data_IF_007858656339
#
_entry.id   IF_007858656339
#
_cell.length_a   1.000
_cell.length_b   1.000
_cell.length_c   1.000
_cell.angle_alpha   90.00
_cell.angle_beta   90.00
_cell.angle_gamma   90.00
#
_symmetry.space_group_name_H-M   'P 1'
#
loop_
_entity.id
_entity.type
_entity.pdbx_description
1 polymer ?
#
# COMPACT_ATOMS: atom_id res chain seq x y z
N UNK A 1 0.68 6.98 16.11
CA UNK A 1 0.40 5.71 15.19
C UNK A 1 1.52 5.90 13.84
N UNK A 2 2.50 4.79 13.48
CA UNK A 2 2.97 5.28 12.26
C UNK A 2 2.43 4.46 11.43
N UNK A 3 2.66 4.87 9.30
CA UNK A 3 2.31 3.97 8.57
C UNK A 3 3.41 3.55 7.74
N UNK A 4 3.37 2.24 7.35
CA UNK A 4 4.13 1.24 6.71
C UNK A 4 3.53 1.30 4.53
N UNK A 5 4.41 1.94 4.43
CA UNK A 5 3.95 2.53 2.90
C UNK A 5 3.97 1.53 2.06
N UNK A 6 3.04 0.90 0.69
CA UNK A 6 3.26 0.17 0.15
C UNK A 6 3.35 0.80 -1.48
N UNK A 7 4.04 1.00 -2.07
CA UNK A 7 3.72 1.61 -3.86
C UNK A 7 2.77 0.99 -4.30
N UNK A 8 1.83 1.63 -5.18
CA UNK A 8 0.90 1.12 -6.19
C UNK A 8 -0.66 1.18 -4.91
N UNK A 9 -0.27 1.29 -3.92
CA UNK A 9 -1.72 1.13 -3.02
C UNK A 9 -2.46 2.33 -3.57
N UNK A 10 -3.73 2.85 -4.10
CA UNK A 10 -4.19 4.48 -4.64
C UNK A 10 -4.27 5.02 -3.44
N UNK A 11 -3.85 6.08 -3.68
CA UNK A 11 -3.79 7.08 -2.95
C UNK A 11 -5.50 7.30 -2.26
N UNK A 12 -6.14 7.30 -3.30
CA UNK A 12 -7.77 7.36 -3.03
C UNK A 12 -8.12 7.08 -1.63
N UNK A 13 -7.81 5.45 -1.50
CA UNK A 13 -7.97 4.73 -0.13
C UNK A 13 -6.81 5.76 0.89
N UNK A 14 -5.64 5.99 0.29
CA UNK A 14 -4.57 5.88 1.64
C UNK A 14 -4.78 7.52 1.83
N UNK A 15 -4.76 8.53 1.28
CA UNK A 15 -4.24 9.77 1.68
C UNK A 15 -6.11 10.30 2.50
N UNK A 16 -7.36 9.96 2.60
CA UNK A 16 -8.39 10.40 3.32
C UNK A 16 -8.46 9.92 4.39
N UNK A 17 -7.89 8.80 4.74
CA UNK A 17 -7.09 7.76 6.19
C UNK A 17 -6.07 8.72 7.17
N UNK A 18 -5.31 8.88 6.21
CA UNK A 18 -3.95 9.40 7.39
C UNK A 18 -4.51 10.78 6.66
N UNK A 19 -5.16 11.44 6.17
CA UNK A 19 -5.80 12.67 6.24
C UNK A 19 -6.11 13.08 7.71
N UNK A 20 -7.50 12.08 7.97
CA UNK A 20 -8.02 12.25 9.12
C UNK A 20 -7.46 11.69 10.10
N UNK A 21 -6.57 10.76 10.20
CA UNK A 21 -5.63 10.29 11.13
C UNK A 21 -4.47 11.82 11.80
N UNK A 22 -3.89 12.58 10.67
CA UNK A 22 -3.58 13.78 11.07
C UNK A 22 -3.96 15.14 11.43
N UNK A 23 -4.81 14.43 11.38
CA UNK A 23 -5.83 16.07 12.06
C UNK A 23 -6.05 15.75 13.84
N UNK A 24 -6.04 14.97 13.67
CA UNK A 24 -6.28 14.18 15.26
C UNK A 24 -5.16 14.32 16.28
N UNK A 25 -4.16 14.06 15.58
CA UNK A 25 -2.37 14.42 15.90
C UNK A 25 -2.52 16.27 16.48
N UNK A 26 -2.87 17.27 15.32
CA UNK A 26 -2.53 18.22 15.15
C UNK A 26 -3.35 18.95 16.74
N UNK A 27 -5.05 18.63 16.70
CA UNK A 27 -5.79 18.52 17.55
C UNK A 27 -5.33 18.83 19.18
N UNK A 28 -4.81 17.14 19.20
CA UNK A 28 -3.85 17.26 20.46
C UNK A 28 -2.66 17.78 21.30
N UNK A 29 -2.20 18.12 20.12
CA UNK A 29 -0.14 18.90 20.21
C UNK A 29 0.04 20.12 20.03
N UNK A 30 -1.18 20.89 19.13
CA UNK A 30 -1.46 22.33 18.95
C UNK A 30 0.43 22.77 18.36
N UNK A 31 0.92 22.14 17.62
CA UNK A 31 2.00 22.44 17.31
C UNK A 31 2.39 21.54 15.73
N UNK A 32 2.14 22.71 14.68
CA UNK A 32 2.68 22.19 13.14
C UNK A 32 4.37 22.27 13.01
N UNK A 33 4.80 20.67 12.63
CA UNK A 33 6.29 21.18 12.45
C UNK A 33 6.16 21.74 10.92
N UNK A 34 7.07 22.67 10.86
CA UNK A 34 7.15 23.65 10.21
C UNK A 34 8.45 23.05 8.92
N UNK A 35 8.59 21.77 8.67
CA UNK A 35 9.88 21.32 7.48
C UNK A 35 9.37 19.75 7.22
N UNK A 36 8.47 20.01 6.39
CA UNK A 36 8.28 18.42 5.74
C UNK A 36 7.90 18.48 3.83
N UNK A 37 8.10 19.27 3.78
CA UNK A 37 8.21 20.11 2.12
C UNK A 37 8.73 19.10 0.91
N UNK A 38 8.38 17.97 0.63
CA UNK A 38 8.25 17.48 -1.38
C UNK A 38 6.42 16.63 -1.05
N UNK A 39 5.34 16.57 -1.75
CA UNK A 39 4.79 16.54 -2.12
C UNK A 39 3.39 15.75 -1.14
N UNK A 40 3.27 16.46 -0.19
CA UNK A 40 1.94 17.20 0.51
C UNK A 40 1.07 15.41 0.94
N UNK A 41 1.45 15.28 2.27
CA UNK A 41 0.89 15.32 3.68
C UNK A 41 1.63 15.51 4.63
N UNK A 42 1.37 16.60 5.47
CA UNK A 42 1.92 16.84 7.16
C UNK A 42 2.24 15.47 7.86
N UNK A 43 3.13 15.16 7.99
CA UNK A 43 3.04 14.16 8.75
C UNK A 43 4.18 14.15 9.89
N UNK A 44 3.53 14.37 10.77
CA UNK A 44 4.39 15.01 12.25
C UNK A 44 4.54 13.68 13.21
N UNK A 45 3.62 12.03 13.15
CA UNK A 45 3.94 11.28 13.75
C UNK A 45 4.00 10.07 12.63
N UNK A 46 3.00 9.85 11.28
CA UNK A 46 3.17 8.83 10.03
C UNK A 46 4.46 9.49 9.50
N UNK A 47 5.53 8.85 10.09
CA UNK A 47 6.58 8.83 9.26
C UNK A 47 6.10 7.18 7.97
N UNK A 48 6.78 7.90 6.70
CA UNK A 48 7.13 7.24 6.00
C UNK A 48 7.92 6.38 5.84
N UNK A 49 8.08 4.82 6.59
CA UNK A 49 9.21 4.33 6.82
C UNK A 49 9.42 3.45 6.12
N UNK A 50 10.51 2.29 5.76
CA UNK A 50 10.96 1.36 5.98
C UNK A 50 10.89 0.64 6.67
N UNK A 51 10.20 -0.78 6.61
CA UNK A 51 9.80 -1.79 7.84
C UNK A 51 11.04 -1.83 9.06
N UNK A 52 12.36 -1.57 8.59
CA UNK A 52 13.24 -1.65 9.16
C UNK A 52 13.36 0.19 9.99
N UNK A 53 13.17 0.40 9.74
CA UNK A 53 12.97 2.52 10.82
C UNK A 53 11.61 2.26 11.40
N UNK A 54 10.56 1.79 10.94
CA UNK A 54 9.98 1.31 12.08
C UNK A 54 9.93 0.93 13.11
N UNK A 55 10.91 -0.45 13.27
CA UNK A 55 11.06 -1.33 14.16
C UNK A 55 11.62 -0.16 15.48
N UNK A 56 12.99 0.61 14.36
CA UNK A 56 13.97 1.15 15.27
C UNK A 56 13.65 2.36 15.96
N UNK A 57 12.76 2.92 15.42
CA UNK A 57 12.63 4.46 15.70
C UNK A 57 11.00 4.84 16.13
N UNK A 58 10.14 3.99 16.30
CA UNK A 58 9.02 4.06 16.24
C UNK A 58 8.23 2.70 17.57
N UNK A 59 8.88 1.94 17.77
CA UNK A 59 9.21 0.87 18.40
C UNK A 59 7.90 0.81 19.61
N UNK A 60 7.50 2.10 19.54
CA UNK A 60 6.04 2.65 20.94
C UNK A 60 5.27 2.71 20.15
N UNK A 61 4.73 2.85 18.85
CA UNK A 61 4.04 3.34 18.13
C UNK A 61 3.01 1.85 17.57
N UNK A 62 1.58 1.99 17.47
CA UNK A 62 0.99 0.91 16.54
C UNK A 62 1.06 1.00 15.34
N UNK A 63 1.60 0.75 13.83
CA UNK A 63 2.10 0.40 12.81
C UNK A 63 0.88 -0.03 11.63
N UNK A 64 0.34 0.49 11.38
CA UNK A 64 -0.69 1.09 10.13
C UNK A 64 -0.47 0.69 9.06
N UNK A 65 -0.91 -0.76 8.31
CA UNK A 65 -0.72 -0.68 6.54
C UNK A 65 -1.96 -1.24 5.53
N UNK A 66 -1.68 -0.66 4.56
CA UNK A 66 -2.85 -0.89 3.96
C UNK A 66 -2.52 -1.83 2.49
N UNK A 67 -3.13 -3.08 2.54
CA UNK A 67 -2.74 -3.55 1.49
C UNK A 67 -4.04 -4.03 0.49
N UNK A 68 -3.12 -3.95 -0.59
CA UNK A 68 -4.23 -4.00 -2.27
C UNK A 68 -4.28 -5.31 -2.73
N UNK A 69 -5.03 -5.94 -3.17
CA UNK A 69 -5.22 -7.14 -3.85
C UNK A 69 -3.57 -7.24 -4.62
N UNK A 70 -2.65 -8.23 -4.79
CA UNK A 70 -1.20 -8.37 -4.98
C UNK A 70 -1.80 -8.14 -6.61
N UNK A 71 -2.53 -8.90 -7.09
CA UNK A 71 -2.40 -8.87 -8.85
C UNK A 71 -3.42 -7.63 -9.07
N UNK A 72 -4.16 -7.20 -8.51
CA UNK A 72 -4.53 -5.42 -8.93
C UNK A 72 -3.58 -4.74 -8.49
N UNK A 73 -2.58 -4.77 -7.38
CA UNK A 73 -1.45 -3.31 -7.02
C UNK A 73 -0.84 -3.88 -8.85
N UNK A 74 -0.08 -4.81 -8.76
CA UNK A 74 0.95 -4.97 -10.10
C UNK A 74 0.11 -4.28 -11.15
N UNK A 75 -1.32 -4.81 -11.64
CA UNK A 75 -1.70 -4.16 -12.85
C UNK A 75 -2.05 -2.50 -12.94
N UNK A 76 -1.93 -2.05 -11.90
CA UNK A 76 -2.06 -0.48 -11.03
C UNK A 76 -0.90 -0.29 -11.21
N UNK A 77 -0.07 -0.72 -10.82
CA UNK A 77 1.39 0.14 -10.99
C UNK A 77 2.23 -0.08 -12.93
N UNK A 78 1.55 -0.82 -13.59
CA UNK A 78 1.95 -1.38 -14.71
C UNK A 78 1.12 -0.35 -15.44
N UNK A 79 0.04 -0.04 -15.91
CA UNK A 79 -0.93 0.89 -16.15
C UNK A 79 -0.74 2.53 -16.03
N UNK A 80 -0.29 2.53 -14.58
CA UNK A 80 0.61 4.16 -14.00
C UNK A 80 1.60 4.37 -14.74
N UNK A 81 2.61 3.53 -15.23
CA UNK A 81 3.71 3.75 -15.29
C UNK A 81 4.27 3.55 -16.89
N UNK A 82 3.17 2.49 -17.14
CA UNK A 82 4.02 2.01 -18.77
C UNK A 82 3.27 2.30 -19.58
N UNK A 83 1.72 2.87 -19.44
CA UNK A 83 0.70 3.25 -20.64
C UNK A 83 -0.04 4.74 -20.59
N UNK A 84 -0.59 5.26 -21.65
CA UNK A 84 -1.08 6.57 -21.58
C UNK A 84 0.28 7.46 -21.56
N UNK A 85 0.03 8.59 -20.38
CA UNK A 85 0.67 9.83 -20.28
C UNK A 85 2.00 9.05 -18.78
N UNK A 86 1.76 7.64 -18.92
CA UNK A 86 2.64 7.09 -17.82
C UNK A 86 4.34 6.79 -18.43
N UNK A 87 5.27 7.35 -17.69
CA UNK A 87 6.82 7.43 -17.22
C UNK A 87 7.33 6.54 -16.50
N UNK A 88 7.81 5.39 -16.76
CA UNK A 88 8.58 4.32 -16.13
C UNK A 88 9.71 4.84 -15.56
N UNK A 89 10.16 5.13 -14.55
CA UNK A 89 10.98 5.51 -14.15
C UNK A 89 12.60 4.85 -14.49
N UNK A 90 13.76 5.74 -14.64
CA UNK A 90 14.40 5.53 -15.57
C UNK A 90 15.56 3.76 -14.59
N UNK A 91 15.06 3.65 -13.51
CA UNK A 91 15.81 2.50 -12.50
C UNK A 91 15.40 1.50 -13.60
N UNK A 92 13.94 1.48 -14.10
CA UNK A 92 13.47 0.22 -14.25
C UNK A 92 14.18 -0.48 -15.89
N UNK A 93 15.35 0.77 -16.49
CA UNK A 93 15.80 0.02 -17.41
C UNK A 93 16.72 -0.93 -17.03
N UNK A 94 16.71 -1.25 -16.16
CA UNK A 94 18.25 -2.07 -15.51
C UNK A 94 17.38 -3.64 -15.44
N UNK A 95 15.86 -3.73 -15.69
CA UNK A 95 14.87 -4.91 -15.68
C UNK A 95 14.67 -5.04 -16.94
N UNK A 96 15.48 -4.08 -18.07
CA UNK A 96 15.05 -4.16 -19.43
C UNK A 96 13.25 -4.17 -19.84
N UNK A 97 12.48 -2.70 -18.54
CA UNK A 97 11.29 -2.30 -18.74
C UNK A 97 11.73 -1.02 -18.76
N UNK A 98 11.10 -0.62 -20.32
CA UNK A 98 11.28 0.71 -20.52
C UNK A 98 9.47 1.18 -21.32
N UNK A 99 9.69 2.73 -21.47
CA UNK A 99 8.21 3.08 -22.17
C UNK A 99 8.16 1.99 -23.58
N UNK A 100 6.49 1.95 -23.80
CA UNK A 100 6.15 0.92 -24.28
C UNK A 100 5.90 -0.41 -24.35
N UNK A 101 6.61 -0.92 -22.77
CA UNK A 101 6.89 -2.73 -22.57
C UNK A 101 5.73 -3.24 -22.85
N UNK A 102 4.94 -4.41 -23.02
CA UNK A 102 4.18 -4.68 -22.93
C UNK A 102 3.72 -5.42 -21.86
N UNK A 103 2.53 -5.54 -21.25
CA UNK A 103 2.41 -6.39 -20.20
C UNK A 103 2.86 -7.60 -20.01
N UNK A 104 2.69 -8.60 -21.11
CA UNK A 104 2.97 -9.82 -20.85
C UNK A 104 4.64 -9.76 -20.71
N UNK A 105 5.49 -8.85 -21.72
CA UNK A 105 6.35 -8.72 -21.62
C UNK A 105 7.12 -8.17 -20.02
N UNK A 106 6.41 -7.43 -19.44
CA UNK A 106 6.45 -6.78 -17.70
C UNK A 106 6.08 -8.16 -16.52
N UNK A 107 5.07 -8.72 -16.82
CA UNK A 107 4.75 -9.66 -16.05
C UNK A 107 5.87 -10.72 -16.16
N UNK A 108 6.16 -11.48 -17.25
CA UNK A 108 7.40 -12.29 -17.76
C UNK A 108 8.62 -11.66 -16.78
N UNK A 109 9.02 -10.61 -17.00
CA UNK A 109 10.34 -10.22 -16.16
C UNK A 109 10.11 -9.96 -14.98
N UNK A 110 9.14 -9.70 -14.38
CA UNK A 110 9.17 -9.35 -13.23
C UNK A 110 9.18 -10.81 -12.03
N UNK A 111 8.72 -11.65 -12.80
CA UNK A 111 8.45 -12.62 -12.36
C UNK A 111 9.68 -13.70 -11.44
N UNK A 112 10.90 -13.21 -12.55
CA UNK A 112 12.41 -13.74 -13.01
C UNK A 112 13.11 -12.97 -11.40
N UNK A 113 12.83 -11.81 -11.15
CA UNK A 113 13.17 -11.19 -10.63
C UNK A 113 12.89 -10.87 -8.83
N UNK A 114 13.92 -11.38 -7.71
CA UNK A 114 13.60 -12.15 -6.44
C UNK A 114 13.56 -10.87 -5.91
N UNK A 115 12.77 -10.55 -4.72
CA UNK A 115 12.11 -9.31 -3.91
C UNK A 115 13.11 -7.89 -3.09
N UNK A 116 14.76 -9.35 -2.91
CA UNK A 116 15.91 -8.47 -2.13
C UNK A 116 16.60 -7.59 -3.53
N UNK A 117 16.20 -7.99 -4.86
CA UNK A 117 16.23 -7.23 -6.54
C UNK A 117 15.13 -6.59 -6.89
N UNK A 118 14.25 -7.00 -6.53
CA UNK A 118 12.93 -5.86 -6.72
C UNK A 118 12.84 -4.60 -6.65
N UNK A 119 12.11 -4.00 -7.36
CA UNK A 119 11.80 -2.50 -7.63
C UNK A 119 10.69 -2.27 -6.80
N UNK A 120 10.24 -1.85 -5.37
CA UNK A 120 9.20 -0.88 -4.97
C UNK A 120 8.10 -1.74 -5.30
N UNK A 121 8.18 -1.02 -6.54
CA UNK A 121 6.93 -1.38 -7.72
C UNK A 121 6.13 -2.08 -7.91
N UNK A 122 7.51 -3.38 -7.84
CA UNK A 122 6.90 -4.65 -7.86
C UNK A 122 7.45 -5.57 -7.20
N UNK A 123 7.79 -5.29 -6.29
CA UNK A 123 8.31 -5.90 -4.97
C UNK A 123 7.06 -6.04 -4.15
N UNK A 124 6.58 -8.03 -3.41
CA UNK A 124 6.07 -8.05 -2.78
C UNK A 124 5.93 -7.24 -1.39
N UNK A 125 4.57 -7.44 -1.23
CA UNK A 125 4.21 -6.32 0.20
C UNK A 125 4.48 -7.11 1.16
N UNK A 126 4.44 -8.27 1.13
CA UNK A 126 5.22 -9.16 2.39
C UNK A 126 6.67 -8.62 2.78
N UNK A 127 7.23 -8.72 1.83
CA UNK A 127 8.73 -8.24 2.06
C UNK A 127 9.08 -6.91 2.42
N UNK A 128 8.46 -5.95 1.47
CA UNK A 128 7.95 -4.40 2.40
C UNK A 128 8.01 -3.93 3.67
N UNK A 129 6.56 -5.13 4.27
CA UNK A 129 6.50 -5.08 5.65
C UNK A 129 7.09 -5.88 6.30
N UNK A 130 7.70 -6.66 6.08
CA UNK A 130 8.68 -7.51 7.08
C UNK A 130 10.22 -7.46 7.25
N UNK A 131 10.30 -7.56 8.18
CA UNK A 131 12.30 -7.05 8.85
C UNK A 131 13.23 -8.14 9.50
N UNK A 132 14.15 -8.70 9.48
CA UNK A 132 14.35 -10.15 9.81
C UNK A 132 13.30 -11.34 9.91
N UNK A 133 12.23 -11.36 9.03
CA UNK A 133 11.49 -12.40 9.12
C UNK A 133 10.17 -12.33 9.79
N UNK A 134 10.48 -11.00 10.61
CA UNK A 134 8.94 -10.61 11.29
C UNK A 134 7.46 -9.57 10.49
N UNK A 135 7.07 -9.61 10.27
CA UNK A 135 5.67 -9.22 9.69
C UNK A 135 5.32 -8.02 10.57
N UNK A 136 5.39 -6.64 10.37
CA UNK A 136 5.89 -5.69 11.27
C UNK A 136 4.33 -4.71 12.00
N UNK A 137 3.66 -4.10 10.72
CA UNK A 137 2.23 -3.50 11.24
C UNK A 137 1.33 -4.97 12.06
N UNK A 138 0.73 -3.98 13.40
CA UNK A 138 0.31 -4.22 13.81
C UNK A 138 -1.59 -4.26 13.58
N UNK A 139 -1.98 -3.61 12.67
CA UNK A 139 -3.05 -3.63 12.23
C UNK A 139 -2.80 -3.23 10.69
N UNK A 140 -3.74 -4.16 10.19
CA UNK A 140 -3.96 -4.48 8.16
C UNK A 140 -5.26 -3.52 8.20
N UNK A 141 -5.12 -2.85 7.03
CA UNK A 141 -6.31 -2.43 6.33
C UNK A 141 -6.13 -3.22 4.68
N UNK A 142 -7.20 -4.49 4.48
CA UNK A 142 -7.20 -4.52 3.07
C UNK A 142 -8.50 -3.94 2.69
N UNK A 143 -7.83 -3.29 0.92
CA UNK A 143 -8.90 -2.69 0.51
C UNK A 143 -9.85 -3.12 0.11
N UNK A 144 -10.32 -4.46 0.04
CA UNK A 144 -11.68 -4.94 -0.62
C UNK A 144 -12.56 -4.96 0.51
N UNK A 145 -11.75 -5.20 2.00
CA UNK A 145 -12.69 -5.08 2.78
C UNK A 145 -12.45 -3.39 3.84
N UNK A 146 -12.53 -2.44 2.99
CA UNK A 146 -11.81 -1.42 3.86
C UNK A 146 -12.86 -0.25 4.60
N UNK A 147 -13.76 -0.79 4.64
CA UNK A 147 -15.29 -0.07 5.30
C UNK A 147 -15.36 -1.20 6.70
N UNK A 148 -14.97 -1.98 7.15
CA UNK A 148 -14.71 -3.32 7.65
C UNK A 148 -14.10 -2.91 8.64
N UNK A 149 -12.24 -2.84 7.98
CA UNK A 149 -10.99 -2.84 8.55
C UNK A 149 -11.29 -1.24 9.16
N UNK A 150 -11.65 -0.40 8.65
CA UNK A 150 -12.00 0.68 9.52
C UNK A 150 -12.69 0.95 10.46
N UNK A 151 -13.56 0.27 10.41
CA UNK A 151 -14.65 0.16 11.85
C UNK A 151 -13.64 -0.58 13.08
N UNK A 152 -12.85 -1.59 12.56
CA UNK A 152 -11.87 -2.08 13.58
C UNK A 152 -10.75 -1.20 13.91
N UNK A 153 -10.16 -0.28 12.95
CA UNK A 153 -9.21 0.42 13.55
C UNK A 153 -10.13 1.18 14.14
N UNK A 154 -11.03 1.83 13.88
CA UNK A 154 -12.08 2.99 14.94
C UNK A 154 -11.91 2.33 16.38
N UNK A 155 -12.65 0.73 16.51
CA UNK A 155 -12.98 0.49 17.81
C UNK A 155 -10.92 0.54 18.57
N UNK A 156 -10.43 -0.15 18.08
CA UNK A 156 -8.89 0.39 18.55
C UNK A 156 -8.31 1.29 18.80
N UNK A 157 -8.82 2.32 18.17
CA UNK A 157 -8.06 4.05 18.61
C UNK A 157 -9.01 4.17 19.93
N UNK A 158 -9.89 3.94 19.76
CA UNK A 158 -11.20 3.72 20.90
C UNK A 158 -10.73 4.03 21.91
N UNK A 159 -10.84 2.26 21.91
CA UNK A 159 -9.83 1.59 23.41
C UNK A 159 -9.07 1.85 23.72
N UNK A 160 -7.73 1.71 23.12
CA UNK A 160 -6.62 2.22 23.16
C UNK A 160 -6.08 3.36 23.61
N UNK A 161 -6.14 4.76 22.89
CA UNK A 161 -6.24 6.08 22.72
C UNK A 161 -7.30 6.64 23.39
N UNK A 162 -8.52 6.58 23.26
CA UNK A 162 -9.47 7.56 23.14
C UNK A 162 -9.92 8.21 22.41
N UNK A 163 -9.84 8.11 21.31
CA UNK A 163 -9.54 8.70 19.70
C UNK A 163 -10.87 8.71 19.25
N UNK A 164 -11.20 9.52 18.91
CA UNK A 164 -12.19 9.00 17.28
C UNK A 164 -12.29 9.91 16.58
N UNK A 165 -11.95 8.71 15.57
CA UNK A 165 -11.63 8.76 14.04
C UNK A 165 -13.16 9.18 13.12
N UNK A 166 -14.22 9.45 13.58
CA UNK A 166 -15.66 9.36 12.81
C UNK A 166 -15.73 7.94 12.08
N UNK A 167 -16.85 8.31 11.24
CA UNK A 167 -16.71 7.67 9.86
C UNK A 167 -16.59 8.34 8.71
N UNK A 168 -16.20 7.40 7.78
CA UNK A 168 -15.72 7.50 6.23
C UNK A 168 -16.57 7.40 5.59
N UNK A 169 -17.45 8.44 4.88
CA UNK A 169 -18.28 8.27 3.83
C UNK A 169 -18.17 6.99 2.51
N UNK A 170 -18.72 6.31 2.00
CA UNK A 170 -18.51 6.05 0.56
C UNK A 170 -17.62 6.58 -0.30
N UNK A 171 -18.35 8.07 -0.25
CA UNK A 171 -17.55 9.12 -1.03
C UNK A 171 -16.27 9.33 -0.74
N UNK A 172 -15.95 9.23 0.24
CA UNK A 172 -14.74 9.53 0.52
C UNK A 172 -13.89 8.39 0.26
N UNK A 173 -14.25 7.58 -0.31
CA UNK A 173 -13.94 6.29 -0.07
C UNK A 173 -13.35 5.69 -2.30
N UNK A 174 -14.27 6.39 -2.55
CA UNK A 174 -14.72 6.42 -3.89
C UNK A 174 -14.59 6.07 -4.90
N UNK A 175 -13.44 6.34 -5.22
CA UNK A 175 -12.05 6.32 -6.35
C UNK A 175 -10.88 5.28 -6.03
N UNK A 176 -11.74 4.23 -5.21
CA UNK A 176 -10.83 2.91 -5.47
C UNK A 176 -11.08 2.10 -6.26
N UNK A 177 -12.45 1.96 -7.12
CA UNK A 177 -12.98 0.88 -7.70
C UNK A 177 -12.92 1.75 -9.25
N UNK A 178 -12.73 2.42 -9.56
CA UNK A 178 -12.86 3.07 -11.08
C UNK A 178 -11.74 2.89 -11.89
N UNK A 179 -10.58 2.21 -11.79
CA UNK A 179 -9.66 1.98 -12.74
C UNK A 179 -10.40 0.04 -13.34
N UNK A 180 -10.66 0.62 -14.26
CA UNK A 180 -11.47 -0.35 -15.25
C UNK A 180 -10.11 -0.70 -16.38
N UNK A 181 -9.37 -1.49 -16.02
CA UNK A 181 -8.29 -1.99 -16.72
C UNK A 181 -8.97 -2.65 -17.91
N UNK A 182 -8.42 -2.58 -19.25
CA UNK A 182 -8.71 -2.77 -20.22
C UNK A 182 -8.04 -4.55 -20.73
N UNK A 183 -9.16 -5.33 -20.78
CA UNK A 183 -8.78 -6.77 -20.48
C UNK A 183 -8.04 -6.84 -21.88
N UNK A 184 -7.11 -7.25 -21.64
CA UNK A 184 -5.96 -7.54 -22.94
C UNK A 184 -6.55 -9.41 -22.95
N UNK A 185 -6.12 -9.85 -24.48
CA UNK A 185 -6.36 -10.89 -25.12
C UNK A 185 -5.67 -12.10 -23.96
N UNK A 186 -5.25 -12.12 -22.97
CA UNK A 186 -4.24 -13.22 -22.31
C UNK A 186 -4.14 -12.85 -20.91
N UNK A 187 -5.73 -12.34 -20.48
CA UNK A 187 -5.44 -11.99 -18.85
C UNK A 187 -5.38 -13.56 -18.05
N UNK A 188 -5.82 -14.39 -18.09
CA UNK A 188 -5.65 -15.57 -17.50
C UNK A 188 -4.13 -15.79 -17.43
N UNK A 189 -3.68 -15.99 -18.39
CA UNK A 189 -2.10 -16.11 -18.17
C UNK A 189 -1.27 -15.62 -17.27
N UNK A 190 -1.58 -13.57 -17.55
CA UNK A 190 -0.88 -12.92 -16.57
C UNK A 190 -1.66 -13.36 -14.96
N UNK A 191 -2.42 -13.21 -15.21
CA UNK A 191 -2.95 -13.59 -13.23
C UNK A 191 -2.23 -14.45 -12.67
N UNK A 192 -2.13 -15.94 -13.66
CA UNK A 192 -1.58 -17.02 -13.18
C UNK A 192 -0.32 -16.77 -12.88
N UNK A 193 0.53 -16.42 -13.61
CA UNK A 193 2.12 -15.64 -13.45
C UNK A 193 2.57 -14.74 -12.47
N UNK A 194 1.11 -13.76 -12.40
CA UNK A 194 1.04 -12.98 -10.74
C UNK A 194 1.17 -13.95 -9.89
N UNK A 195 0.20 -14.74 -9.52
CA UNK A 195 -0.41 -15.37 -8.84
C UNK A 195 0.44 -16.55 -7.78
N UNK A 196 1.40 -17.22 -8.88
CA UNK A 196 2.68 -18.14 -8.63
C UNK A 196 3.57 -16.97 -8.17
N UNK A 197 3.72 -15.86 -8.47
CA UNK A 197 4.90 -14.90 -8.20
C UNK A 197 4.64 -14.54 -6.58
N UNK A 198 3.13 -14.01 -6.13
CA UNK A 198 2.95 -13.48 -5.50
C UNK A 198 1.90 -14.21 -4.30
N UNK A 199 2.19 -15.55 -4.51
CA UNK A 199 1.49 -16.63 -3.17
C UNK A 199 1.13 -15.86 -1.66
N UNK A 200 2.26 -15.50 -1.68
CA UNK A 200 2.66 -15.19 -0.27
C UNK A 200 1.92 -14.06 0.58
N UNK A 201 1.96 -12.94 -0.31
CA UNK A 201 0.99 -11.42 -0.42
C UNK A 201 -0.81 -12.49 -0.84
N UNK A 202 -0.81 -13.02 -1.80
CA UNK A 202 -2.34 -13.53 -1.66
C UNK A 202 -2.81 -13.86 -0.44
N UNK A 203 -2.06 -14.94 0.41
CA UNK A 203 -2.11 -15.62 1.18
C UNK A 203 -1.97 -14.85 2.26
N UNK A 204 -1.40 -13.91 2.63
CA UNK A 204 -1.48 -12.48 3.89
C UNK A 204 -2.94 -11.69 3.34
N UNK A 205 -3.03 -11.77 2.27
CA UNK A 205 -4.30 -10.53 1.87
C UNK A 205 -5.35 -11.52 2.13
N UNK A 206 -5.29 -12.43 1.96
CA UNK A 206 -6.60 -12.92 2.45
C UNK A 206 -6.99 -13.12 3.12
N UNK A 207 -5.66 -13.84 4.52
CA UNK A 207 -6.28 -14.09 6.22
C UNK A 207 -6.87 -12.52 6.58
N UNK A 208 -6.08 -11.14 5.75
CA UNK A 208 -6.55 -9.77 6.30
C UNK A 208 -8.07 -9.38 6.05
N UNK A 209 -8.09 -9.74 4.78
CA UNK A 209 -9.40 -9.33 3.95
C UNK A 209 -10.94 -10.31 5.14
N UNK A 210 -10.65 -11.85 5.44
CA UNK A 210 -11.58 -12.44 5.56
C UNK A 210 -11.59 -12.35 7.53
N UNK A 211 -10.56 -11.14 7.95
CA UNK A 211 -11.24 -10.18 8.96
C UNK A 211 -10.73 -11.72 10.49
N UNK A 212 -10.28 -12.42 9.88
CA UNK A 212 -9.92 -14.15 10.45
C UNK A 212 -8.91 -13.12 11.90
N UNK A 213 -9.06 -12.91 13.02
CA UNK A 213 -8.17 -12.96 14.31
C UNK A 213 -7.65 -14.82 14.53
#
# INVERSE_FOLDING_TARGET
MAYARIPGVCGCARDPILRRLARLEYDHDGTAPERYMDTTCPYAALACVEARDLKRTYSNLMVLAILKDPIQRILTCYYEHFCGDGTPSPRLNHYGLGPDTPLERFVRRIRQVPDFRADNYFRSQIDILSYKGEFLPDFVLATDQLEAGLQGLRAILLHRAGVEIGHFSSGELQDYFSLHFQRTDNVAEVEFHLANRYKSDLEMFTRHATGSV
#
